data_IF_172304654129
#
_entry.id   IF_172304654129
#
_cell.length_a   1.000
_cell.length_b   1.000
_cell.length_c   1.000
_cell.angle_alpha   90.00
_cell.angle_beta   90.00
_cell.angle_gamma   90.00
#
_symmetry.space_group_name_H-M   'P 1'
#
loop_
_entity.id
_entity.type
_entity.pdbx_description
1 polymer ?
#
# COMPACT_ATOMS: atom_id res chain seq x y z
N UNK A 1 3.18 -18.71 62.50
CA UNK A 1 3.00 -16.97 61.92
C UNK A 1 4.00 -16.89 60.61
N UNK A 2 3.47 -17.25 59.47
CA UNK A 2 4.00 -17.54 58.06
C UNK A 2 4.08 -16.48 57.50
N UNK A 3 5.11 -15.16 57.58
CA UNK A 3 4.77 -14.09 56.32
C UNK A 3 5.31 -14.98 54.92
N UNK A 4 4.15 -15.37 54.11
CA UNK A 4 4.01 -15.30 52.78
C UNK A 4 4.37 -13.80 51.95
N UNK A 5 5.94 -13.88 51.78
CA UNK A 5 6.58 -13.21 51.01
C UNK A 5 5.88 -12.75 49.56
N UNK A 6 5.02 -12.42 49.05
CA UNK A 6 4.68 -12.41 48.14
C UNK A 6 5.33 -10.97 47.38
N UNK A 7 6.17 -11.24 46.20
CA UNK A 7 7.01 -10.80 45.46
C UNK A 7 6.11 -10.14 44.37
N UNK A 8 5.47 -8.62 45.04
CA UNK A 8 4.59 -8.03 43.72
C UNK A 8 5.60 -7.74 42.52
N UNK A 9 5.85 -8.72 41.36
CA UNK A 9 6.19 -8.01 40.44
C UNK A 9 5.33 -7.11 39.53
N UNK A 10 5.81 -5.77 39.96
CA UNK A 10 5.40 -4.22 39.24
C UNK A 10 5.51 -4.38 37.78
N UNK A 11 4.43 -4.95 37.06
CA UNK A 11 4.25 -5.08 35.73
C UNK A 11 4.95 -3.53 35.56
N UNK A 12 6.01 -3.13 34.73
CA UNK A 12 6.17 -1.74 34.54
C UNK A 12 5.20 -1.58 33.01
N UNK A 13 4.51 -0.82 33.12
CA UNK A 13 4.08 0.09 31.86
C UNK A 13 5.07 0.76 30.68
N UNK A 14 5.36 -0.49 29.62
CA UNK A 14 5.79 -0.24 28.70
C UNK A 14 5.97 1.55 28.21
N UNK A 15 6.73 2.05 27.32
CA UNK A 15 7.34 3.43 27.49
C UNK A 15 6.82 3.40 26.41
N UNK A 16 6.06 4.98 25.85
CA UNK A 16 6.01 4.75 24.05
C UNK A 16 7.41 4.65 23.73
N UNK A 17 8.38 4.69 23.38
CA UNK A 17 10.06 4.58 23.15
C UNK A 17 9.54 2.70 22.72
N UNK A 18 9.29 1.90 23.69
CA UNK A 18 9.32 0.20 23.73
C UNK A 18 8.13 0.05 22.73
N UNK A 19 6.92 0.98 22.66
CA UNK A 19 5.37 0.43 22.26
C UNK A 19 5.65 0.90 20.60
N UNK A 20 6.88 2.02 20.16
CA UNK A 20 7.00 2.33 18.85
C UNK A 20 8.49 1.32 17.83
N UNK A 21 8.93 0.63 19.30
CA UNK A 21 9.69 -0.51 18.77
C UNK A 21 8.77 -1.68 18.22
N UNK A 22 8.01 -1.85 19.28
CA UNK A 22 7.44 -2.70 18.66
C UNK A 22 6.18 -3.04 17.06
N UNK A 23 5.98 -1.52 17.16
CA UNK A 23 5.04 -1.36 16.17
C UNK A 23 6.12 -1.52 14.69
N UNK A 24 7.32 -1.30 14.73
CA UNK A 24 7.70 -1.71 13.64
C UNK A 24 8.87 -2.55 13.20
N UNK A 25 8.65 -4.03 14.61
CA UNK A 25 8.91 -4.91 14.39
C UNK A 25 8.01 -6.09 13.37
N UNK A 26 6.94 -5.64 13.57
CA UNK A 26 5.82 -6.30 12.61
C UNK A 26 5.72 -6.27 11.08
N UNK A 27 6.15 -5.18 10.85
CA UNK A 27 6.31 -5.02 9.73
C UNK A 27 7.55 -5.32 8.78
N UNK A 28 9.03 -5.33 9.81
CA UNK A 28 9.97 -6.06 8.87
C UNK A 28 10.43 -7.93 9.47
N UNK A 29 8.65 -7.92 10.02
CA UNK A 29 9.10 -9.47 10.20
C UNK A 29 8.46 -9.91 9.01
N UNK A 30 6.86 -9.32 8.55
CA UNK A 30 6.31 -9.62 7.79
C UNK A 30 6.99 -9.82 6.17
N UNK A 31 8.36 -8.48 6.08
CA UNK A 31 8.81 -8.41 4.76
C UNK A 31 9.92 -9.53 4.73
N UNK A 32 10.86 -9.86 5.70
CA UNK A 32 11.35 -11.30 6.15
C UNK A 32 10.70 -12.34 5.78
N UNK A 33 9.37 -13.03 6.30
CA UNK A 33 8.95 -13.90 5.60
C UNK A 33 9.03 -13.95 3.99
N UNK A 34 8.00 -12.77 3.94
CA UNK A 34 8.35 -12.69 1.93
C UNK A 34 9.40 -12.87 1.36
N UNK A 35 10.67 -12.48 2.12
CA UNK A 35 11.65 -12.88 1.20
C UNK A 35 12.86 -13.78 1.89
N UNK A 36 12.09 -14.82 2.66
CA UNK A 36 12.56 -15.79 3.24
C UNK A 36 13.84 -16.48 2.19
N UNK A 37 13.05 -16.92 1.11
CA UNK A 37 13.67 -17.97 0.11
C UNK A 37 15.16 -17.13 -0.45
N UNK A 38 14.52 -15.66 -0.83
CA UNK A 38 15.85 -14.61 -1.07
C UNK A 38 17.30 -14.73 -0.68
N UNK A 39 17.29 -14.44 0.66
CA UNK A 39 17.50 -13.78 1.88
C UNK A 39 18.94 -15.15 2.31
N UNK A 40 18.17 -16.39 1.97
CA UNK A 40 19.53 -17.48 1.85
C UNK A 40 20.75 -17.27 1.47
N UNK A 41 21.40 -16.62 1.81
CA UNK A 41 22.80 -16.23 1.47
C UNK A 41 23.05 -14.89 0.76
N UNK A 42 22.66 -14.06 1.51
CA UNK A 42 22.53 -12.83 1.03
C UNK A 42 23.16 -12.20 2.04
N UNK A 43 23.61 -12.60 3.14
CA UNK A 43 24.69 -11.90 4.23
C UNK A 43 26.05 -12.66 3.97
N UNK A 44 26.86 -12.40 3.65
CA UNK A 44 28.21 -12.89 4.06
C UNK A 44 29.12 -13.25 5.03
N UNK A 45 28.98 -12.20 6.01
CA UNK A 45 29.36 -12.08 7.11
C UNK A 45 28.24 -12.78 8.43
N UNK A 46 28.00 -13.76 8.16
CA UNK A 46 27.09 -15.29 9.00
C UNK A 46 27.64 -16.04 9.67
N UNK A 47 28.07 -15.61 10.83
CA UNK A 47 28.22 -16.31 12.04
C UNK A 47 27.53 -17.74 12.08
N UNK A 48 27.93 -18.87 12.39
CA UNK A 48 26.94 -20.17 12.14
C UNK A 48 25.84 -20.22 13.03
N UNK A 49 25.63 -18.91 14.56
CA UNK A 49 24.96 -19.86 15.15
C UNK A 49 24.06 -18.69 14.75
N UNK A 50 23.94 -17.59 14.01
CA UNK A 50 22.96 -16.76 13.79
C UNK A 50 22.04 -17.26 11.98
N UNK A 51 20.74 -17.19 12.44
CA UNK A 51 19.84 -16.88 11.51
C UNK A 51 19.87 -16.15 10.22
N UNK A 52 19.28 -16.14 9.24
CA UNK A 52 19.11 -15.22 8.15
C UNK A 52 18.13 -13.89 9.10
N UNK A 53 17.34 -14.34 9.37
CA UNK A 53 16.39 -13.89 9.93
C UNK A 53 16.86 -12.71 11.32
N UNK A 54 17.65 -13.35 12.05
CA UNK A 54 18.81 -12.28 12.88
C UNK A 54 19.04 -11.28 12.19
N UNK A 55 19.67 -11.91 10.83
CA UNK A 55 20.90 -10.86 10.10
C UNK A 55 20.03 -9.65 9.95
N UNK A 56 18.48 -10.10 8.95
CA UNK A 56 17.86 -9.43 8.55
C UNK A 56 17.22 -8.52 9.40
N UNK A 57 16.49 -8.40 10.53
CA UNK A 57 16.90 -7.92 11.97
C UNK A 57 17.11 -6.69 12.41
N UNK A 58 18.68 -7.15 12.41
CA UNK A 58 19.64 -6.74 12.71
C UNK A 58 20.27 -5.19 11.64
N UNK A 59 19.89 -5.55 10.49
CA UNK A 59 20.47 -4.53 9.25
C UNK A 59 18.67 -3.67 9.25
N UNK A 60 17.87 -4.07 9.27
CA UNK A 60 16.74 -3.15 9.05
C UNK A 60 15.64 -2.50 10.95
N UNK A 61 15.98 -3.30 11.46
CA UNK A 61 14.98 -2.74 12.54
C UNK A 61 15.14 -1.27 13.00
N UNK A 62 16.07 -1.11 13.04
CA UNK A 62 16.78 0.54 13.08
C UNK A 62 16.57 2.00 12.56
N UNK A 63 16.54 1.30 10.63
CA UNK A 63 16.41 1.91 9.78
C UNK A 63 15.43 2.10 9.14
N UNK A 64 14.52 1.23 9.14
CA UNK A 64 13.48 1.29 8.75
C UNK A 64 12.15 1.41 9.60
N UNK A 65 11.67 2.66 9.40
CA UNK A 65 10.14 3.54 10.19
C UNK A 65 8.94 3.58 9.44
N UNK A 66 8.60 1.71 10.09
CA UNK A 66 7.42 1.52 9.34
C UNK A 66 6.72 1.51 10.74
N UNK A 67 5.46 2.03 10.76
CA UNK A 67 4.59 1.94 12.13
C UNK A 67 3.43 1.01 11.14
N UNK A 68 2.88 -0.27 12.29
CA UNK A 68 1.54 -0.54 11.84
C UNK A 68 0.97 -0.56 13.21
N UNK A 69 -0.57 -0.75 13.13
CA UNK A 69 -1.00 -0.85 14.47
C UNK A 69 -1.14 -2.26 14.43
N UNK A 70 -1.90 -2.52 16.12
CA UNK A 70 -2.04 -3.93 16.46
C UNK A 70 -2.57 -4.58 15.80
N UNK A 71 -3.91 -4.03 14.95
CA UNK A 71 -4.76 -4.51 13.77
C UNK A 71 -4.11 -4.65 12.34
N UNK A 72 -3.28 -3.66 12.65
CA UNK A 72 -2.65 -4.30 10.42
C UNK A 72 -1.63 -5.68 11.10
N UNK A 73 -1.22 -5.58 12.11
CA UNK A 73 0.02 -6.51 12.50
C UNK A 73 -0.31 -7.59 12.83
N UNK A 74 -1.97 -7.80 13.34
CA UNK A 74 -2.22 -9.02 13.71
C UNK A 74 -2.85 -9.84 12.35
N UNK A 75 -3.04 -8.64 10.81
CA UNK A 75 -3.41 -9.37 9.62
C UNK A 75 -2.24 -9.37 8.89
N UNK A 76 -1.02 -9.01 9.38
CA UNK A 76 0.24 -9.15 8.96
C UNK A 76 0.39 -8.41 7.60
N UNK A 77 -0.05 -6.95 7.81
CA UNK A 77 0.33 -5.98 7.22
C UNK A 77 1.68 -5.74 6.41
N UNK A 78 1.73 -5.94 5.47
CA UNK A 78 3.50 -5.22 4.97
C UNK A 78 3.34 -4.16 4.02
N UNK A 79 4.20 -3.26 4.69
CA UNK A 79 4.61 -1.81 3.60
C UNK A 79 5.91 -2.27 3.20
N UNK A 80 6.07 -1.92 1.72
CA UNK A 80 7.29 -1.63 1.04
C UNK A 80 8.72 -0.99 1.98
N UNK A 81 9.70 -0.81 1.82
CA UNK A 81 10.31 -0.27 2.51
C UNK A 81 11.58 -0.20 1.91
N UNK A 82 12.92 1.08 2.12
CA UNK A 82 14.30 0.43 1.90
C UNK A 82 14.75 -0.09 2.15
N UNK A 83 14.75 -1.65 2.80
CA UNK A 83 15.22 -3.01 3.31
C UNK A 83 16.60 -3.31 2.93
N UNK A 84 17.66 -3.63 3.69
CA UNK A 84 19.07 -3.97 3.56
C UNK A 84 18.63 -5.01 2.97
N UNK A 85 18.97 -5.91 2.24
CA UNK A 85 18.15 -7.60 1.46
C UNK A 85 19.50 -8.07 1.55
N UNK A 86 20.70 -7.48 1.23
CA UNK A 86 22.23 -8.13 1.11
C UNK A 86 23.00 -7.26 2.06
N UNK A 87 24.16 -8.51 2.77
CA UNK A 87 25.40 -7.53 3.18
C UNK A 87 26.42 -8.25 2.60
N UNK A 88 27.55 -7.63 2.05
CA UNK A 88 28.62 -8.46 1.56
C UNK A 88 29.81 -7.47 0.84
N UNK A 89 30.91 -8.15 0.45
CA UNK A 89 31.73 -7.57 -0.23
C UNK A 89 32.39 -6.95 -1.29
N UNK A 90 31.37 -7.71 -2.45
CA UNK A 90 31.15 -6.58 -3.91
C UNK A 90 30.92 -5.41 -3.87
N UNK A 91 31.47 -4.90 -5.19
CA UNK A 91 30.69 -3.29 -4.91
C UNK A 91 29.45 -3.48 -5.20
N UNK A 92 28.65 -2.35 -4.45
CA UNK A 92 27.02 -2.09 -4.69
C UNK A 92 26.85 -2.02 -5.33
N UNK A 93 25.70 -1.95 -6.22
CA UNK A 93 25.01 -1.61 -7.41
C UNK A 93 23.99 -0.38 -6.86
N UNK A 94 24.72 1.05 -6.81
CA UNK A 94 23.56 2.20 -6.64
C UNK A 94 22.91 2.54 -7.72
N UNK A 95 21.72 2.84 -6.95
CA UNK A 95 20.01 2.87 -7.68
C UNK A 95 19.74 3.91 -6.89
N UNK A 96 19.20 5.35 -7.96
CA UNK A 96 18.73 6.18 -7.59
C UNK A 96 17.20 6.23 -8.55
N UNK A 97 16.36 7.47 -8.04
CA UNK A 97 15.26 8.37 -8.66
C UNK A 97 15.62 9.32 -9.43
N UNK A 98 15.40 9.17 -10.61
CA UNK A 98 15.65 9.88 -11.90
C UNK A 98 14.40 10.41 -12.88
N UNK A 99 13.78 10.97 -12.54
CA UNK A 99 12.40 11.31 -12.80
C UNK A 99 11.66 10.41 -12.61
N UNK A 100 10.75 9.82 -13.09
CA UNK A 100 9.98 8.36 -12.74
C UNK A 100 10.88 6.91 -13.01
N UNK A 101 11.88 7.33 -13.19
CA UNK A 101 12.91 6.16 -13.68
C UNK A 101 13.68 5.35 -11.99
N UNK A 102 13.91 4.07 -11.99
CA UNK A 102 15.05 3.88 -11.14
C UNK A 102 16.21 3.65 -11.91
N UNK A 103 17.29 4.73 -11.72
CA UNK A 103 18.46 4.40 -12.40
C UNK A 103 20.03 3.53 -11.58
N UNK A 104 20.39 2.39 -11.93
CA UNK A 104 21.46 2.03 -11.25
C UNK A 104 23.12 2.71 -11.95
N UNK A 105 23.91 2.42 -11.16
CA UNK A 105 25.23 2.53 -11.12
C UNK A 105 25.59 1.83 -12.52
N UNK A 106 24.74 1.08 -13.25
CA UNK A 106 25.61 -0.34 -14.12
C UNK A 106 25.02 0.49 -15.87
N UNK A 107 26.80 0.71 -16.34
CA UNK A 107 26.59 1.00 -17.37
C UNK A 107 26.71 0.63 -18.81
N UNK A 108 26.28 0.67 -19.65
CA UNK A 108 26.06 0.36 -21.11
C UNK A 108 26.86 0.78 -22.11
N UNK A 109 27.20 0.38 -22.79
CA UNK A 109 28.33 1.42 -24.19
C UNK A 109 27.08 1.68 -24.95
N UNK A 110 27.88 3.29 -25.47
CA UNK A 110 27.37 3.92 -26.23
C UNK A 110 26.45 3.30 -27.63
N UNK A 111 24.80 3.87 -27.56
CA UNK A 111 24.46 3.05 -28.85
C UNK A 111 24.15 1.56 -28.99
N UNK A 112 23.97 0.85 -27.75
CA UNK A 112 23.71 -0.35 -27.09
C UNK A 112 22.18 -0.11 -26.80
N UNK A 113 21.18 -1.43 -27.46
CA UNK A 113 19.78 -1.01 -28.02
C UNK A 113 19.35 -2.60 -27.39
N UNK A 114 18.23 -3.04 -26.38
CA UNK A 114 17.49 -4.10 -26.49
C UNK A 114 16.50 -3.91 -27.05
N UNK A 115 16.50 -5.02 -27.99
CA UNK A 115 15.56 -5.47 -28.94
C UNK A 115 15.23 -7.02 -28.61
N UNK A 116 14.04 -7.22 -29.77
CA UNK A 116 13.07 -8.64 -29.04
C UNK A 116 14.39 -9.94 -29.73
N UNK A 117 15.63 -9.49 -30.61
CA UNK A 117 16.70 -10.27 -31.14
C UNK A 117 18.03 -10.59 -30.06
N UNK A 118 17.29 -9.48 -29.11
CA UNK A 118 18.66 -9.57 -28.08
C UNK A 118 18.93 -10.12 -27.26
N UNK A 119 20.13 -11.23 -27.49
CA UNK A 119 20.45 -12.33 -26.31
C UNK A 119 21.09 -12.02 -24.94
N UNK A 120 20.90 -12.93 -24.06
CA UNK A 120 21.81 -12.90 -22.86
C UNK A 120 23.44 -12.69 -22.74
N UNK A 121 23.46 -13.29 -24.26
CA UNK A 121 24.88 -12.91 -24.24
C UNK A 121 25.52 -11.75 -24.99
N UNK A 122 24.30 -11.30 -25.69
CA UNK A 122 24.71 -9.66 -26.05
C UNK A 122 24.63 -8.49 -24.65
N UNK A 123 23.67 -8.74 -24.05
CA UNK A 123 23.86 -7.95 -22.49
C UNK A 123 24.95 -8.29 -21.71
N UNK A 124 25.39 -8.94 -21.36
CA UNK A 124 26.37 -10.23 -20.87
C UNK A 124 27.73 -9.19 -21.43
N UNK A 125 27.98 -9.34 -22.66
CA UNK A 125 29.22 -8.58 -23.45
C UNK A 125 28.67 -7.21 -23.02
N UNK A 126 27.64 -6.54 -23.09
CA UNK A 126 27.59 -5.19 -22.85
C UNK A 126 27.67 -5.21 -21.55
N UNK A 127 27.99 -5.56 -20.64
CA UNK A 127 27.93 -5.31 -19.65
C UNK A 127 29.07 -5.34 -19.35
N UNK A 128 29.85 -6.31 -19.09
CA UNK A 128 31.13 -6.67 -18.98
C UNK A 128 32.59 -5.65 -19.42
N UNK A 129 31.54 -5.26 -20.98
CA UNK A 129 32.88 -4.42 -21.60
C UNK A 129 32.90 -2.39 -20.56
N UNK A 130 31.37 -2.17 -20.45
CA UNK A 130 31.00 -1.19 -20.23
C UNK A 130 31.47 -1.45 -18.21
N UNK A 131 31.67 -2.22 -17.34
CA UNK A 131 32.11 -2.24 -15.93
C UNK A 131 33.23 -3.49 -15.31
N UNK A 132 34.13 -2.66 -15.03
CA UNK A 132 35.40 -3.30 -14.67
C UNK A 132 35.49 -4.11 -13.88
N UNK A 133 33.93 -3.76 -12.55
CA UNK A 133 34.39 -4.49 -11.60
C UNK A 133 33.47 -6.09 -11.56
N UNK A 134 32.50 -6.31 -13.13
CA UNK A 134 31.72 -7.85 -13.02
C UNK A 134 32.62 -8.28 -13.87
N UNK A 135 32.12 -10.16 -13.55
CA UNK A 135 33.47 -10.78 -14.66
C UNK A 135 31.94 -12.14 -15.10
N UNK A 136 32.64 -12.82 -16.43
CA UNK A 136 31.61 -13.75 -16.37
C UNK A 136 31.64 -14.62 -15.19
N UNK A 137 30.43 -15.25 -15.02
CA UNK A 137 29.62 -15.90 -14.23
C UNK A 137 29.14 -15.24 -12.99
N UNK A 138 29.27 -14.20 -12.81
CA UNK A 138 28.25 -13.31 -12.30
C UNK A 138 27.29 -13.29 -11.88
N UNK A 139 26.59 -13.37 -11.19
CA UNK A 139 25.00 -13.32 -11.22
C UNK A 139 24.23 -11.78 -10.77
N UNK A 140 23.62 -11.20 -11.48
CA UNK A 140 22.79 -9.97 -11.04
C UNK A 140 21.57 -10.91 -10.63
N UNK A 141 21.11 -10.39 -9.54
CA UNK A 141 19.80 -11.08 -9.04
C UNK A 141 18.71 -9.77 -8.72
N UNK A 142 17.66 -9.42 -9.49
CA UNK A 142 16.53 -8.23 -9.36
C UNK A 142 15.78 -8.41 -8.24
N UNK A 143 15.57 -8.19 -7.22
CA UNK A 143 14.54 -8.54 -6.27
C UNK A 143 13.72 -7.31 -6.48
N UNK A 144 12.11 -7.64 -6.61
CA UNK A 144 11.16 -6.13 -7.19
C UNK A 144 10.29 -6.72 -6.15
N UNK A 145 9.81 -5.82 -5.13
CA UNK A 145 8.95 -5.71 -4.17
C UNK A 145 8.13 -4.60 -4.33
N UNK A 146 6.41 -5.91 -4.71
CA UNK A 146 5.60 -4.41 -4.55
C UNK A 146 4.46 -4.38 -4.23
N UNK A 147 3.99 -2.93 -3.98
CA UNK A 147 2.88 -2.61 -2.90
C UNK A 147 1.63 -3.09 -3.60
N UNK A 148 0.96 -3.67 -2.06
CA UNK A 148 -0.56 -3.70 -3.03
C UNK A 148 -1.07 -3.26 -1.97
N UNK A 149 -2.98 -3.27 -2.04
CA UNK A 149 -3.89 -3.19 -0.60
C UNK A 149 -4.21 -4.71 -0.90
N UNK A 150 -4.97 -5.05 0.44
CA UNK A 150 -6.50 -5.45 0.48
C UNK A 150 -8.26 -4.78 0.40
N UNK A 151 -9.12 -5.70 0.10
CA UNK A 151 -9.91 -4.99 -0.51
C UNK A 151 -10.73 -3.87 1.29
N UNK A 152 -9.76 -4.30 2.17
CA UNK A 152 -10.21 -3.26 3.73
C UNK A 152 -8.84 -2.05 3.70
N UNK A 153 -8.16 -1.71 2.69
CA UNK A 153 -7.13 -1.07 2.42
C UNK A 153 -5.86 -1.19 3.12
N UNK A 154 -5.64 -2.31 4.12
CA UNK A 154 -4.30 -3.00 4.40
C UNK A 154 -3.42 -2.98 3.38
N UNK A 155 -2.22 -2.57 3.78
CA UNK A 155 -0.94 -2.72 2.90
C UNK A 155 -0.50 -3.83 3.09
N UNK A 156 -0.39 -5.08 2.11
CA UNK A 156 0.37 -5.74 1.49
C UNK A 156 1.47 -5.88 0.52
N UNK A 157 2.53 -6.75 0.59
CA UNK A 157 3.58 -7.00 -0.52
C UNK A 157 4.03 -8.53 -1.02
N UNK A 158 4.22 -7.89 -1.99
CA UNK A 158 4.64 -9.04 -2.84
C UNK A 158 5.90 -9.05 -3.36
N UNK A 159 6.76 -10.08 -3.87
CA UNK A 159 8.13 -10.03 -4.54
C UNK A 159 7.96 -10.80 -5.99
N UNK A 160 8.20 -10.52 -6.60
CA UNK A 160 8.93 -10.86 -8.24
C UNK A 160 10.23 -11.08 -7.85
N UNK A 161 11.12 -12.12 -8.39
CA UNK A 161 12.70 -12.42 -8.40
C UNK A 161 13.15 -12.99 -10.04
N UNK A 162 13.87 -12.07 -10.38
CA UNK A 162 14.68 -12.17 -11.82
C UNK A 162 16.00 -12.52 -11.50
N UNK A 163 16.94 -13.32 -12.81
CA UNK A 163 18.02 -13.36 -12.65
C UNK A 163 18.79 -13.63 -13.56
N UNK A 164 20.31 -12.88 -14.02
CA UNK A 164 20.90 -12.65 -14.71
C UNK A 164 22.22 -13.27 -14.78
N UNK A 165 22.63 -14.32 -15.38
CA UNK A 165 23.92 -14.94 -15.18
C UNK A 165 24.82 -13.96 -16.21
N UNK A 166 25.94 -13.72 -16.21
CA UNK A 166 26.57 -13.04 -17.25
C UNK A 166 27.83 -14.10 -17.91
N UNK A 167 26.76 -14.39 -18.94
CA UNK A 167 27.14 -15.61 -19.74
C UNK A 167 27.49 -14.96 -21.04
N UNK A 168 28.55 -14.52 -22.17
CA UNK A 168 28.50 -13.88 -23.00
C UNK A 168 27.89 -14.84 -24.40
N UNK A 169 28.27 -16.06 -23.97
CA UNK A 169 28.02 -17.52 -24.75
C UNK A 169 26.54 -17.72 -24.56
N UNK A 170 25.76 -17.23 -24.24
CA UNK A 170 23.73 -17.52 -23.89
C UNK A 170 23.29 -16.72 -25.12
N UNK A 171 22.71 -17.72 -25.82
CA UNK A 171 22.09 -17.04 -27.18
C UNK A 171 20.40 -17.27 -26.40
N UNK A 172 20.09 -17.64 -25.37
CA UNK A 172 18.87 -17.31 -24.52
C UNK A 172 18.20 -15.93 -25.26
N UNK A 173 17.04 -15.70 -25.80
CA UNK A 173 16.19 -14.22 -25.94
C UNK A 173 16.22 -13.29 -24.48
N UNK A 174 16.48 -12.37 -24.59
CA UNK A 174 16.86 -11.76 -22.89
C UNK A 174 15.34 -11.58 -22.24
N UNK A 175 14.39 -10.52 -23.40
CA UNK A 175 12.99 -10.28 -23.06
C UNK A 175 12.36 -11.54 -22.90
N UNK A 176 12.63 -12.97 -22.40
CA UNK A 176 12.05 -14.02 -22.61
C UNK A 176 11.94 -14.19 -20.78
N UNK A 177 13.05 -14.11 -20.30
CA UNK A 177 12.85 -13.70 -18.97
C UNK A 177 13.54 -12.33 -17.81
N UNK A 178 13.67 -11.98 -18.70
CA UNK A 178 13.92 -10.47 -17.90
C UNK A 178 12.95 -9.14 -18.66
N UNK A 179 12.16 -8.89 -17.85
CA UNK A 179 10.90 -8.33 -18.54
C UNK A 179 11.14 -6.56 -19.17
N UNK A 180 10.59 -5.30 -19.46
CA UNK A 180 11.25 -4.26 -19.89
C UNK A 180 11.36 -3.66 -18.44
N UNK A 181 10.21 -3.36 -17.47
CA UNK A 181 9.72 -2.44 -16.78
C UNK A 181 11.22 -2.74 -15.59
N UNK A 182 11.96 -4.01 -15.90
CA UNK A 182 12.82 -4.06 -14.91
C UNK A 182 13.92 -4.29 -15.01
N UNK A 183 14.32 -3.49 -16.78
CA UNK A 183 15.53 -3.29 -17.14
C UNK A 183 15.51 -2.86 -18.79
N UNK A 184 15.43 -1.57 -18.30
CA UNK A 184 15.91 -0.64 -19.76
C UNK A 184 16.76 -0.33 -19.73
N UNK A 185 17.37 0.50 -20.75
CA UNK A 185 18.46 1.80 -21.11
C UNK A 185 17.64 3.30 -20.62
N UNK A 186 18.47 3.34 -19.39
CA UNK A 186 18.14 4.76 -19.27
C UNK A 186 19.32 5.58 -18.70
N UNK A 187 19.93 6.87 -20.24
CA UNK A 187 20.91 7.78 -20.48
C UNK A 187 22.18 6.55 -20.11
N UNK A 188 21.78 5.59 -20.75
CA UNK A 188 23.56 4.70 -21.43
C UNK A 188 23.33 3.67 -19.91
N UNK A 189 22.67 3.91 -18.61
CA UNK A 189 22.77 2.54 -17.53
C UNK A 189 21.17 1.71 -17.72
N UNK A 190 21.47 1.10 -17.01
CA UNK A 190 20.46 -0.03 -16.56
C UNK A 190 19.89 0.95 -15.70
N UNK A 191 18.34 0.68 -15.80
CA UNK A 191 17.34 0.96 -15.15
C UNK A 191 15.66 0.51 -15.42
N UNK A 192 15.06 1.36 -14.76
CA UNK A 192 13.31 0.99 -14.95
C UNK A 192 12.57 1.73 -15.92
N UNK A 193 11.24 1.24 -16.19
CA UNK A 193 10.71 1.55 -17.26
C UNK A 193 10.02 3.22 -15.95
N UNK A 194 9.24 3.92 -16.78
CA UNK A 194 8.52 4.90 -16.29
C UNK A 194 7.26 4.40 -15.64
N UNK A 195 6.97 3.38 -15.74
CA UNK A 195 5.90 2.79 -15.77
C UNK A 195 5.92 1.19 -14.21
N UNK A 196 7.13 1.72 -14.06
CA UNK A 196 7.43 0.53 -12.88
C UNK A 196 6.19 0.65 -11.42
N UNK A 197 5.80 -0.49 -11.07
CA UNK A 197 4.87 -0.46 -10.40
C UNK A 197 5.30 -0.05 -8.99
N UNK A 198 3.95 0.22 -8.07
CA UNK A 198 4.70 1.26 -6.69
C UNK A 198 5.13 0.00 -5.95
N UNK A 199 6.44 0.30 -5.37
CA UNK A 199 7.12 -0.72 -4.60
C UNK A 199 8.43 -0.65 -4.36
N UNK A 200 9.28 -1.05 -4.79
CA UNK A 200 10.79 -0.73 -4.15
C UNK A 200 11.45 -2.01 -5.02
N UNK A 201 12.85 -1.32 -5.64
CA UNK A 201 13.61 -2.63 -7.03
C UNK A 201 15.11 -2.56 -6.00
N UNK A 202 15.68 -3.90 -6.02
CA UNK A 202 17.33 -3.93 -5.26
C UNK A 202 18.04 -4.30 -6.78
N UNK A 203 19.25 -4.34 -6.81
CA UNK A 203 20.18 -5.35 -8.14
C UNK A 203 21.27 -5.88 -7.29
N UNK A 204 21.09 -7.03 -6.99
CA UNK A 204 21.99 -8.01 -6.35
C UNK A 204 22.75 -8.86 -6.98
N UNK A 205 24.91 -8.15 -6.77
CA UNK A 205 25.41 -8.85 -7.45
C UNK A 205 26.20 -10.17 -6.47
N UNK A 206 26.16 -11.33 -7.34
CA UNK A 206 27.01 -12.29 -6.76
C UNK A 206 27.49 -13.15 -7.49
N UNK A 207 28.60 -13.77 -6.58
CA UNK A 207 29.91 -14.33 -7.19
C UNK A 207 30.61 -15.29 -6.14
N UNK A 208 30.59 -16.86 -7.36
CA UNK A 208 30.85 -17.77 -6.34
C UNK A 208 32.45 -17.93 -6.76
N UNK A 209 33.73 -17.40 -5.16
CA UNK A 209 34.70 -17.55 -5.86
C UNK A 209 35.28 -18.41 -4.57
N UNK A 210 36.16 -19.09 -4.95
CA UNK A 210 37.08 -20.28 -4.13
C UNK A 210 35.63 -21.19 -2.98
N UNK A 211 35.07 -21.67 -3.96
CA UNK A 211 33.77 -21.99 -2.62
C UNK A 211 33.18 -21.37 -2.30
N UNK A 212 32.69 -20.00 -1.74
CA UNK A 212 32.26 -19.39 -0.86
C UNK A 212 31.33 -18.40 -1.95
N UNK A 213 30.18 -17.89 -1.48
CA UNK A 213 29.39 -16.93 -2.16
C UNK A 213 30.02 -15.50 -1.42
N UNK A 214 29.99 -14.52 -2.56
CA UNK A 214 29.98 -12.91 -1.92
C UNK A 214 29.05 -12.64 -3.03
N UNK A 215 28.50 -11.54 -2.26
CA UNK A 215 27.54 -10.34 -2.60
C UNK A 215 28.11 -9.59 -2.35
N UNK A 216 27.10 -8.25 -2.84
CA UNK A 216 27.16 -6.97 -2.98
C UNK A 216 26.77 -6.41 -1.87
N UNK A 217 26.62 -5.48 -0.83
CA UNK A 217 26.07 -4.86 -0.17
C UNK A 217 24.29 -4.22 -0.73
N UNK A 218 22.97 -4.22 -0.48
CA UNK A 218 21.93 -3.70 -1.15
C UNK A 218 20.67 -3.83 -0.10
N UNK A 219 20.50 -2.61 -0.66
CA UNK A 219 19.27 -1.73 -0.11
C UNK A 219 18.11 -2.05 -1.18
N UNK A 220 17.13 -2.03 -1.08
CA UNK A 220 15.52 -1.72 -1.64
C UNK A 220 15.46 0.15 -1.86
N UNK A 221 15.52 -0.01 -3.20
CA UNK A 221 14.89 1.69 -3.64
C UNK A 221 13.66 1.74 -4.18
N UNK A 222 12.80 2.66 -3.35
CA UNK A 222 11.61 2.89 -3.80
C UNK A 222 11.35 3.34 -5.26
N UNK A 223 10.37 3.15 -5.56
CA UNK A 223 9.83 3.24 -7.03
C UNK A 223 9.06 4.72 -6.63
N UNK A 224 9.33 5.86 -7.51
CA UNK A 224 8.41 7.27 -7.61
C UNK A 224 7.09 6.91 -7.28
N UNK A 225 6.23 6.15 -7.37
CA UNK A 225 4.93 5.72 -7.01
C UNK A 225 4.78 4.72 -5.57
N UNK A 226 5.61 4.83 -5.34
CA UNK A 226 5.70 4.44 -3.70
C UNK A 226 4.88 5.35 -2.79
N UNK A 227 4.08 5.69 -2.59
CA UNK A 227 3.50 6.93 -1.32
C UNK A 227 2.97 6.66 -0.25
N UNK A 228 3.32 4.92 0.10
CA UNK A 228 2.81 4.24 1.04
C UNK A 228 3.63 4.64 2.34
N UNK A 229 5.31 4.24 1.52
CA UNK A 229 5.92 4.11 2.68
C UNK A 229 6.15 5.95 3.31
N UNK A 230 5.75 6.62 2.80
CA UNK A 230 6.06 7.77 3.59
C UNK A 230 4.58 7.92 4.36
N UNK A 231 3.63 7.86 4.15
CA UNK A 231 1.99 7.62 4.80
C UNK A 231 2.49 6.79 6.22
N UNK A 232 2.84 5.42 5.99
CA UNK A 232 3.54 4.46 6.96
C UNK A 232 4.57 5.29 7.97
N UNK A 233 5.51 5.36 7.46
CA UNK A 233 6.73 6.56 8.52
C UNK A 233 6.31 7.65 8.76
N UNK A 234 5.10 8.21 8.91
CA UNK A 234 4.85 9.83 9.73
C UNK A 234 5.06 9.40 11.15
N UNK A 235 5.19 10.49 11.82
CA UNK A 235 4.51 10.70 13.27
C UNK A 235 3.60 10.40 13.82
N UNK A 236 2.46 10.85 12.32
CA UNK A 236 0.87 10.42 12.77
C UNK A 236 0.43 9.15 12.89
N UNK A 237 1.53 8.51 11.50
CA UNK A 237 1.17 6.98 12.04
C UNK A 237 1.63 6.57 13.06
N UNK A 238 3.17 6.53 13.60
CA UNK A 238 3.71 6.66 14.70
C UNK A 238 2.88 6.70 15.57
N UNK A 239 2.54 7.48 16.19
CA UNK A 239 1.11 8.13 17.10
C UNK A 239 -0.16 7.56 17.63
N UNK A 240 -0.55 6.87 16.19
CA UNK A 240 -1.71 5.51 16.18
C UNK A 240 -1.20 4.49 16.79
N UNK A 241 0.22 3.88 15.83
CA UNK A 241 0.74 3.10 16.35
C UNK A 241 0.73 2.70 17.80
N UNK A 242 1.68 3.49 18.57
CA UNK A 242 1.97 3.32 20.06
C UNK A 242 0.40 3.78 20.75
N UNK A 243 -0.30 4.14 20.02
CA UNK A 243 -1.79 4.39 20.79
C UNK A 243 -2.36 2.85 20.96
N UNK A 244 -2.58 2.22 20.16
CA UNK A 244 -3.13 0.82 19.28
C UNK A 244 -2.47 -0.31 20.52
N UNK A 245 -0.87 0.26 20.38
CA UNK A 245 -0.08 -0.97 21.30
C UNK A 245 -0.38 -1.08 23.08
N UNK A 246 -0.13 0.64 23.07
CA UNK A 246 -0.47 1.31 24.43
C UNK A 246 -1.69 1.12 25.41
N UNK A 247 -3.18 0.79 24.35
CA UNK A 247 -3.99 0.92 24.73
C UNK A 247 -4.53 -0.28 25.37
N UNK A 248 -4.37 -0.29 27.02
CA UNK A 248 -5.04 -1.05 28.04
C UNK A 248 -6.77 -1.03 27.73
N UNK A 249 -7.15 -1.71 26.79
CA UNK A 249 -8.75 -1.15 26.92
C UNK A 249 -9.92 -2.31 28.27
N UNK A 250 -10.13 -1.21 29.20
CA UNK A 250 -11.08 -1.63 29.86
C UNK A 250 -12.52 -1.38 29.72
N UNK A 251 -13.51 -2.13 28.87
CA UNK A 251 -14.67 -1.60 29.59
C UNK A 251 -15.35 -0.94 30.74
N UNK A 252 -14.71 -1.12 31.59
CA UNK A 252 -14.92 -0.99 33.00
C UNK A 252 -14.46 0.08 33.68
N UNK A 253 -12.87 0.61 33.38
CA UNK A 253 -12.44 1.80 33.45
C UNK A 253 -12.72 3.29 33.36
N UNK A 254 -13.36 4.23 34.14
CA UNK A 254 -13.92 5.47 33.46
C UNK A 254 -12.54 6.47 33.26
N UNK A 255 -11.15 5.98 33.02
CA UNK A 255 -10.44 6.65 32.79
C UNK A 255 -9.86 6.08 31.34
N UNK A 256 -9.45 5.42 31.37
CA UNK A 256 -9.91 5.11 29.71
C UNK A 256 -10.18 5.71 28.58
N UNK A 257 -9.72 7.08 28.12
CA UNK A 257 -10.26 7.93 27.61
C UNK A 257 -10.46 7.72 25.80
N UNK A 258 -10.69 6.72 25.40
CA UNK A 258 -10.66 5.87 24.03
C UNK A 258 -11.80 5.03 23.81
N UNK A 259 -12.81 5.89 23.32
CA UNK A 259 -14.10 5.18 22.89
C UNK A 259 -13.84 4.50 21.35
N UNK A 260 -13.35 3.25 21.42
CA UNK A 260 -13.58 2.41 20.30
C UNK A 260 -14.70 2.63 19.40
N UNK A 261 -14.86 3.75 18.46
CA UNK A 261 -15.91 3.56 17.10
C UNK A 261 -15.63 2.59 16.41
N UNK A 262 -16.69 1.23 16.58
CA UNK A 262 -16.52 0.09 15.37
C UNK A 262 -16.66 0.80 14.36
N UNK A 263 -15.97 0.60 13.15
CA UNK A 263 -16.72 0.38 11.68
C UNK A 263 -17.92 0.56 11.53
N UNK A 264 -18.32 -0.93 11.96
CA UNK A 264 -19.90 -1.04 12.33
C UNK A 264 -20.96 0.39 12.66
N UNK A 265 -20.16 0.88 13.41
CA UNK A 265 -21.12 2.04 14.30
C UNK A 265 -21.25 3.17 13.28
N UNK A 266 -20.65 3.25 12.01
CA UNK A 266 -20.80 4.08 11.69
C UNK A 266 -22.42 4.32 10.77
N UNK A 267 -23.11 5.27 11.28
CA UNK A 267 -24.30 5.15 10.97
C UNK A 267 -25.03 5.68 9.43
N UNK A 268 -26.12 5.06 9.04
CA UNK A 268 -26.65 5.59 7.84
C UNK A 268 -26.78 7.48 8.03
N UNK A 269 -26.51 7.93 6.85
CA UNK A 269 -26.29 9.26 7.04
C UNK A 269 -26.25 9.73 5.89
N UNK A 270 -27.10 10.81 5.46
CA UNK A 270 -27.21 11.62 4.44
C UNK A 270 -26.52 12.92 4.77
N UNK A 271 -25.59 13.81 4.22
CA UNK A 271 -24.94 14.59 5.01
C UNK A 271 -25.12 15.75 3.90
N UNK A 272 -25.41 15.58 2.64
CA UNK A 272 -25.94 16.50 2.29
C UNK A 272 -26.18 16.53 0.75
N UNK A 273 -27.17 17.02 0.32
CA UNK A 273 -27.65 17.07 -1.09
C UNK A 273 -27.38 18.35 -2.46
N UNK A 274 -27.18 18.17 -3.37
CA UNK A 274 -26.86 19.45 -4.52
C UNK A 274 -27.51 18.65 -6.15
N UNK A 275 -28.06 19.65 -6.52
CA UNK A 275 -28.65 19.91 -7.75
C UNK A 275 -27.74 20.18 -8.72
N UNK A 276 -27.11 20.00 -9.96
CA UNK A 276 -26.57 20.56 -10.90
C UNK A 276 -25.39 21.22 -10.28
N UNK A 277 -24.84 20.81 -9.04
CA UNK A 277 -23.97 20.82 -8.28
C UNK A 277 -24.14 21.95 -7.35
N UNK A 278 -25.51 22.71 -6.94
CA UNK A 278 -25.93 23.62 -6.36
C UNK A 278 -26.40 23.30 -4.91
N UNK A 279 -25.70 22.75 -3.98
CA UNK A 279 -26.40 23.03 -2.57
C UNK A 279 -28.03 22.87 -2.66
N UNK A 280 -28.53 22.00 -1.71
CA UNK A 280 -29.69 21.85 -1.11
C UNK A 280 -29.71 21.57 0.12
N UNK A 281 -29.60 23.36 1.23
CA UNK A 281 -30.41 22.96 2.41
C UNK A 281 -31.68 22.00 2.95
N UNK A 282 -31.42 21.49 4.20
CA UNK A 282 -32.53 21.30 4.84
C UNK A 282 -33.58 22.01 5.08
N UNK A 283 -34.49 21.89 5.59
CA UNK A 283 -36.49 23.03 5.24
C UNK A 283 -35.59 24.30 4.29
N UNK A 284 -35.70 23.97 3.28
CA UNK A 284 -35.17 25.00 2.11
C UNK A 284 -36.54 25.48 1.59
N UNK A 285 -37.65 24.68 1.34
CA UNK A 285 -39.12 24.20 1.18
C UNK A 285 -38.69 23.30 -0.04
N UNK A 286 -39.72 22.84 -0.79
CA UNK A 286 -40.13 22.11 -2.08
C UNK A 286 -38.94 21.72 -2.99
N UNK A 287 -38.29 20.63 -3.25
CA UNK A 287 -37.48 21.01 -4.29
C UNK A 287 -38.03 20.50 -5.53
N UNK A 288 -37.78 21.52 -6.36
CA UNK A 288 -38.35 20.88 -7.54
C UNK A 288 -37.45 20.17 -8.70
N UNK A 289 -37.34 19.32 -9.27
CA UNK A 289 -36.57 18.21 -9.93
C UNK A 289 -36.83 18.29 -11.53
N UNK A 290 -36.30 18.68 -12.59
CA UNK A 290 -36.91 18.69 -13.96
C UNK A 290 -35.41 18.15 -14.61
N UNK A 291 -36.17 17.10 -15.73
CA UNK A 291 -35.64 16.18 -16.81
C UNK A 291 -34.00 17.28 -17.11
N UNK A 292 -33.44 16.09 -17.23
CA UNK A 292 -31.74 16.78 -17.76
C UNK A 292 -30.96 17.38 -16.12
N UNK A 293 -31.71 17.19 -15.17
CA UNK A 293 -31.01 17.76 -13.75
C UNK A 293 -30.43 16.48 -13.38
N UNK A 294 -29.07 16.13 -12.43
CA UNK A 294 -28.20 15.83 -11.81
C UNK A 294 -29.07 15.75 -10.31
N UNK A 295 -29.42 15.21 -9.26
CA UNK A 295 -29.17 14.82 -8.25
C UNK A 295 -28.04 14.25 -7.55
N UNK A 296 -27.28 14.82 -6.90
CA UNK A 296 -26.21 14.27 -5.76
C UNK A 296 -26.59 14.39 -4.43
N UNK A 297 -26.81 12.59 -3.81
CA UNK A 297 -26.60 12.45 -2.87
C UNK A 297 -25.32 12.64 -1.74
N UNK A 298 -24.63 13.00 -0.63
CA UNK A 298 -23.52 12.26 -0.05
C UNK A 298 -23.88 11.84 1.05
N UNK A 299 -23.24 11.05 1.51
CA UNK A 299 -23.08 10.65 2.89
C UNK A 299 -22.18 9.09 3.50
N UNK A 300 -23.22 8.39 3.78
CA UNK A 300 -22.52 7.06 4.85
C UNK A 300 -23.20 6.18 4.87
N UNK A 301 -22.47 4.94 3.97
CA UNK A 301 -23.26 3.87 3.93
C UNK A 301 -24.76 3.81 2.69
N UNK A 302 -24.55 4.52 2.20
CA UNK A 302 -24.83 4.67 0.81
C UNK A 302 -25.44 3.30 0.25
N UNK A 303 -26.61 3.20 -0.96
CA UNK A 303 -27.06 1.59 -1.26
C UNK A 303 -27.80 2.10 -2.45
N UNK A 304 -27.50 1.96 -3.41
CA UNK A 304 -29.03 1.93 -4.60
C UNK A 304 -30.30 1.67 -4.16
N UNK A 305 -30.64 0.91 -3.37
CA UNK A 305 -31.63 0.37 -3.10
C UNK A 305 -32.00 1.01 -1.50
N UNK A 306 -30.93 1.89 -1.25
CA UNK A 306 -31.38 2.22 0.08
C UNK A 306 -31.95 3.40 0.61
N UNK A 307 -32.39 4.22 -0.48
CA UNK A 307 -33.27 5.38 -0.17
C UNK A 307 -34.45 5.52 -1.33
N UNK A 308 -35.59 6.65 -0.79
CA UNK A 308 -36.49 6.72 -1.56
C UNK A 308 -36.52 7.96 -1.62
N UNK A 309 -37.99 8.30 -2.40
CA UNK A 309 -38.31 9.87 -2.62
C UNK A 309 -39.56 10.26 -2.04
N UNK A 310 -40.27 11.09 -1.36
CA UNK A 310 -41.30 11.45 -1.10
C UNK A 310 -41.68 12.42 -1.98
N UNK A 311 -42.58 12.21 -3.09
CA UNK A 311 -42.80 13.28 -4.01
C UNK A 311 -44.23 13.60 -4.95
N UNK A 312 -44.28 14.55 -5.16
CA UNK A 312 -45.73 15.17 -5.82
C UNK A 312 -45.43 14.63 -7.20
N UNK A 313 -46.78 13.53 -7.66
CA UNK A 313 -47.01 13.32 -8.59
C UNK A 313 -48.00 14.48 -9.38
N UNK A 314 -49.15 14.83 -8.76
CA UNK A 314 -49.92 15.73 -9.21
C UNK A 314 -50.21 17.13 -8.29
N UNK A 315 -50.84 18.11 -8.50
CA UNK A 315 -50.94 19.27 -7.70
C UNK A 315 -52.17 19.52 -6.96
N UNK A 316 -53.12 18.41 -6.96
CA UNK A 316 -54.18 17.88 -6.08
C UNK A 316 -54.02 16.43 -5.77
N UNK A 317 -52.67 15.60 -6.30
CA UNK A 317 -52.75 14.47 -5.31
C UNK A 317 -52.05 14.37 -4.21
N UNK A 318 -52.56 13.32 -3.41
CA UNK A 318 -51.33 13.54 -1.76
C UNK A 318 -49.72 13.00 -2.16
N UNK A 319 -48.67 13.33 -1.94
CA UNK A 319 -47.96 13.12 -2.23
C UNK A 319 -47.72 11.07 -1.98
N UNK A 320 -46.55 10.93 -3.38
CA UNK A 320 -46.37 9.23 -3.36
C UNK A 320 -45.19 9.02 -2.41
N UNK A 321 -44.77 8.24 -2.09
CA UNK A 321 -43.21 7.51 -1.70
C UNK A 321 -42.90 6.38 -2.97
N UNK A 322 -41.73 7.17 -4.22
CA UNK A 322 -41.45 6.61 -5.01
C UNK A 322 -39.60 5.90 -5.07
N UNK A 323 -39.61 4.98 -5.30
CA UNK A 323 -37.69 4.79 -5.25
C UNK A 323 -37.21 5.38 -6.46
N UNK A 324 -35.64 6.00 -5.98
CA UNK A 324 -34.70 6.65 -6.87
C UNK A 324 -34.51 6.31 -8.27
N UNK A 325 -34.84 5.11 -8.65
CA UNK A 325 -34.88 4.44 -10.17
C UNK A 325 -35.82 5.18 -10.99
N UNK A 326 -37.23 5.50 -10.03
CA UNK A 326 -38.31 6.27 -10.55
C UNK A 326 -37.51 7.95 -11.58
N UNK A 327 -37.33 8.31 -10.24
CA UNK A 327 -36.85 9.72 -11.20
C UNK A 327 -35.92 9.60 -11.90
N UNK A 328 -34.86 8.44 -12.18
CA UNK A 328 -34.21 8.64 -13.46
C UNK A 328 -32.92 7.69 -13.29
N UNK A 329 -31.81 7.73 -13.79
CA UNK A 329 -30.64 6.83 -13.56
C UNK A 329 -30.06 6.71 -13.22
N UNK A 330 -30.12 6.13 -11.82
CA UNK A 330 -29.58 5.83 -10.21
C UNK A 330 -27.75 5.23 -10.34
N UNK A 331 -26.40 5.85 -10.17
CA UNK A 331 -25.51 5.09 -10.04
C UNK A 331 -25.26 5.26 -8.56
N UNK A 332 -24.81 4.30 -7.46
CA UNK A 332 -24.74 4.58 -6.41
C UNK A 332 -23.14 4.06 -5.95
N UNK A 333 -22.67 4.85 -5.04
CA UNK A 333 -21.72 3.82 -3.69
C UNK A 333 -22.25 3.85 -2.94
N UNK A 334 -20.89 3.94 -1.77
CA UNK A 334 -20.85 3.52 -0.04
C UNK A 334 -20.82 5.40 0.54
N UNK A 335 -20.59 5.77 -0.38
CA UNK A 335 -20.79 7.58 -0.01
C UNK A 335 -21.58 8.52 -1.44
N UNK A 336 -21.82 8.22 -2.18
CA UNK A 336 -22.54 9.07 -3.00
C UNK A 336 -23.55 7.88 -3.65
N UNK A 337 -24.92 8.66 -3.90
CA UNK A 337 -25.77 8.41 -4.90
C UNK A 337 -26.01 9.62 -6.09
N UNK A 338 -25.78 9.02 -7.21
CA UNK A 338 -26.43 10.34 -8.29
C UNK A 338 -27.15 9.72 -8.85
N UNK A 339 -27.89 10.51 -8.86
CA UNK A 339 -29.93 10.18 -10.00
C UNK A 339 -29.59 11.50 -11.46
N UNK A 340 -29.63 10.51 -12.50
CA UNK A 340 -29.69 12.11 -13.91
C UNK A 340 -31.18 11.73 -14.12
N UNK A 341 -31.64 12.65 -13.76
CA UNK A 341 -33.11 13.02 -13.94
C UNK A 341 -33.95 12.78 -15.30
N UNK A 342 -34.81 11.83 -15.33
CA UNK A 342 -35.72 11.81 -16.28
C UNK A 342 -37.41 12.02 -16.20
N UNK A 343 -37.44 12.78 -15.27
CA UNK A 343 -39.13 13.66 -14.71
C UNK A 343 -39.02 14.36 -14.28
N UNK A 344 -40.32 15.52 -14.55
CA UNK A 344 -40.30 15.92 -13.70
C UNK A 344 -41.26 16.14 -12.70
N UNK A 345 -40.59 16.41 -11.39
CA UNK A 345 -41.24 16.36 -10.05
C UNK A 345 -41.02 17.42 -9.06
N UNK A 346 -41.48 16.91 -8.36
CA UNK A 346 -41.58 18.23 -6.71
C UNK A 346 -41.32 17.23 -5.41
N UNK A 347 -40.20 17.35 -5.31
CA UNK A 347 -39.44 16.07 -3.81
C UNK A 347 -39.32 16.92 -2.63
N UNK A 348 -39.95 16.28 -1.85
CA UNK A 348 -40.46 16.97 -0.68
C UNK A 348 -39.41 16.38 0.98
N UNK A 349 -38.99 15.19 0.81
CA UNK A 349 -37.93 14.55 1.74
C UNK A 349 -37.19 12.95 0.82
N UNK A 350 -36.06 12.95 1.57
CA UNK A 350 -35.62 11.42 1.51
C UNK A 350 -35.44 10.80 2.44
N UNK A 351 -36.20 9.37 2.23
CA UNK A 351 -36.57 8.62 3.09
C UNK A 351 -35.77 7.24 3.15
N UNK A 352 -35.12 6.43 4.23
CA UNK A 352 -34.51 5.02 4.16
C UNK A 352 -35.92 3.90 3.61
N UNK A 353 -35.13 2.75 2.70
CA UNK A 353 -36.22 1.94 2.07
C UNK A 353 -36.76 0.77 2.66
N UNK A 354 -36.13 0.91 3.81
CA UNK A 354 -36.15 -0.53 4.95
C UNK A 354 -36.96 -0.12 5.91
N UNK A 355 -37.30 1.17 6.51
CA UNK A 355 -38.08 1.99 7.52
C UNK A 355 -38.72 2.87 7.22
N UNK A 356 -38.65 3.53 6.24
CA UNK A 356 -39.29 4.85 5.60
C UNK A 356 -38.85 5.81 6.98
N UNK A 357 -37.96 5.94 7.67
CA UNK A 357 -37.41 6.99 8.41
C UNK A 357 -36.58 8.32 7.22
N UNK A 358 -37.50 9.38 7.94
CA UNK A 358 -36.42 10.33 6.67
C UNK A 358 -35.54 10.73 7.17
N UNK A 359 -34.35 11.14 6.50
CA UNK A 359 -33.07 11.33 6.33
C UNK A 359 -33.07 12.65 5.84
N UNK A 360 -33.27 13.12 5.23
CA UNK A 360 -33.22 14.48 4.61
C UNK A 360 -34.62 15.04 4.33
N UNK A 361 -35.00 16.29 4.73
CA UNK A 361 -36.25 16.93 4.88
C UNK A 361 -35.92 17.97 3.87
N UNK A 362 -36.73 18.36 2.46
CA UNK A 362 -37.08 19.59 1.96
C UNK A 362 -37.63 20.76 2.33
N UNK A 363 -38.68 19.90 3.27
CA UNK A 363 -40.21 20.40 3.73
C UNK A 363 -39.65 21.74 5.12
N UNK A 364 -40.58 22.70 5.10
CA UNK A 364 -40.67 23.11 6.32
C UNK A 364 -41.15 23.03 7.24
#
# INVERSE_FOLDING_TARGET
MNQENKTTKTIKTPTQAQLAQKARFSNVVAAYQLMAEFLRGAYEPKPHAVSYYNLFMKYNISSVNVYLTKEEAAVKACVVAPYQVSHGTLSPIEMSVQGNNLVSSLCLPQGFAITDATTFGNVSTALLSANSFLRSGDQLSIVHLLQSFSDFGIPHASMKLHKLIIAPSDNTPFRVLIPQSMFQIVNGRVGTDANAEAGGIAYVLSRRFENKLHVSTQSVVLTPGNTVYQQYSSDQKKKEAVESYGSQFYYVDPVSGITRQDPEDEYFAVTGVTLNGTPIVQGSGLMRIDTGEVLVITGSKLTDVGLKANVLTNPIADPVTVDLSDLGNVVATDQTITVNITVNREVYYLLRADNDVIVFDFGA
#
